data_IF_935979387368
#
_entry.id   IF_935979387368
#
_cell.length_a   1.000
_cell.length_b   1.000
_cell.length_c   1.000
_cell.angle_alpha   90.00
_cell.angle_beta   90.00
_cell.angle_gamma   90.00
#
_symmetry.space_group_name_H-M   'P 1'
#
loop_
_entity.id
_entity.type
_entity.pdbx_description
1 polymer ?
#
# COMPACT_ATOMS: atom_id res chain seq x y z
N UNK A 1 10.74 -11.27 19.96
CA UNK A 1 10.54 -10.79 18.67
C UNK A 1 10.99 -9.10 18.58
N UNK A 2 11.82 -8.84 18.14
CA UNK A 2 11.68 -7.74 17.60
C UNK A 2 10.65 -6.21 16.73
N UNK A 3 10.35 -5.50 17.22
CA UNK A 3 8.93 -4.71 16.54
C UNK A 3 10.08 -4.02 15.51
N UNK A 4 9.59 -3.26 14.63
CA UNK A 4 9.90 -2.19 13.79
C UNK A 4 8.86 -1.54 13.71
N UNK A 5 9.13 0.08 13.78
CA UNK A 5 8.00 1.04 14.21
C UNK A 5 8.79 2.54 13.61
N UNK A 6 8.80 3.54 12.66
CA UNK A 6 8.96 4.71 12.58
C UNK A 6 9.57 5.22 14.27
N UNK A 7 11.09 6.02 14.15
CA UNK A 7 11.68 6.19 15.53
C UNK A 7 10.93 7.65 15.95
N UNK A 8 9.71 8.55 15.52
CA UNK A 8 9.04 9.80 15.81
C UNK A 8 7.53 8.58 16.01
N UNK A 9 7.28 7.52 16.22
CA UNK A 9 5.90 7.15 15.95
C UNK A 9 4.96 7.24 15.33
N UNK A 10 5.30 7.57 14.14
CA UNK A 10 4.29 8.13 13.23
C UNK A 10 3.49 6.77 12.75
N UNK A 11 2.67 7.26 12.29
CA UNK A 11 2.29 5.67 11.34
C UNK A 11 2.97 5.24 10.12
N UNK A 12 3.16 4.00 9.92
CA UNK A 12 4.10 4.00 8.41
C UNK A 12 3.66 3.69 7.50
N UNK A 13 3.77 4.68 6.53
CA UNK A 13 3.17 4.22 4.83
C UNK A 13 3.97 3.34 4.17
N UNK A 14 3.54 2.53 3.42
CA UNK A 14 4.26 1.73 2.75
C UNK A 14 4.12 1.69 1.14
N UNK A 15 4.90 1.65 0.10
CA UNK A 15 4.92 1.52 -0.89
C UNK A 15 3.66 -0.04 -1.72
N UNK A 16 2.55 -0.12 -2.03
CA UNK A 16 1.90 -1.07 -2.65
C UNK A 16 1.24 -0.65 -3.67
N UNK A 17 1.27 -2.07 -4.24
CA UNK A 17 0.28 -2.17 -6.00
C UNK A 17 -1.11 -2.61 -4.93
N UNK A 18 -1.85 -2.27 -5.90
CA UNK A 18 -3.36 -2.66 -5.88
C UNK A 18 -4.05 -3.33 -6.95
N UNK A 19 -5.00 -4.41 -6.84
CA UNK A 19 -5.48 -4.98 -8.54
C UNK A 19 -6.86 -5.45 -7.66
N UNK A 20 -7.84 -5.17 -8.41
CA UNK A 20 -9.35 -5.83 -8.12
C UNK A 20 -9.90 -7.40 -9.31
N UNK A 21 -9.70 -8.28 -8.59
CA UNK A 21 -10.05 -9.47 -9.55
C UNK A 21 -11.37 -9.67 -9.72
N UNK A 22 -12.27 -10.22 -10.01
CA UNK A 22 -13.15 -10.76 -10.30
C UNK A 22 -13.15 -12.40 -9.90
N UNK A 23 -14.15 -12.85 -9.40
CA UNK A 23 -14.72 -14.51 -8.69
C UNK A 23 -15.27 -14.45 -9.86
N UNK A 24 -14.87 -15.33 -11.63
CA UNK A 24 -15.91 -16.03 -12.47
C UNK A 24 -16.80 -16.93 -11.82
N UNK A 25 -16.87 -17.29 -10.83
CA UNK A 25 -18.06 -18.09 -10.24
C UNK A 25 -18.86 -17.83 -9.63
N UNK A 26 -19.00 -16.38 -9.23
CA UNK A 26 -20.03 -15.88 -9.00
C UNK A 26 -20.69 -14.72 -10.23
N UNK A 27 -22.15 -14.40 -9.80
CA UNK A 27 -22.91 -13.04 -10.86
C UNK A 27 -22.13 -12.16 -10.25
N UNK A 28 -22.84 -11.57 -11.82
CA UNK A 28 -21.84 -10.15 -12.31
C UNK A 28 -22.31 -9.27 -10.61
N UNK A 29 -23.59 -9.26 -10.16
CA UNK A 29 -24.34 -8.61 -9.27
C UNK A 29 -23.72 -8.70 -7.63
N UNK A 30 -23.30 -10.38 -7.66
CA UNK A 30 -22.64 -10.23 -6.28
C UNK A 30 -21.89 -9.68 -5.54
N UNK A 31 -22.06 -9.06 -4.47
CA UNK A 31 -21.34 -7.78 -3.63
C UNK A 31 -19.63 -8.67 -3.36
N UNK A 32 -19.81 -9.95 -3.57
CA UNK A 32 -18.72 -10.71 -3.07
C UNK A 32 -17.47 -11.21 -4.17
N UNK A 33 -18.52 -11.19 -5.59
CA UNK A 33 -17.49 -11.31 -6.44
C UNK A 33 -16.20 -10.50 -6.31
N UNK A 34 -16.22 -9.15 -6.08
CA UNK A 34 -14.94 -8.30 -5.89
C UNK A 34 -13.87 -8.99 -4.82
N UNK A 35 -12.69 -8.93 -5.64
CA UNK A 35 -11.55 -9.30 -4.56
C UNK A 35 -10.31 -8.47 -4.86
N UNK A 36 -10.64 -7.76 -4.18
CA UNK A 36 -9.42 -6.41 -4.09
C UNK A 36 -8.05 -7.10 -3.51
N UNK A 37 -6.83 -6.93 -3.98
CA UNK A 37 -5.37 -7.79 -3.67
C UNK A 37 -4.62 -6.33 -3.80
N UNK A 38 -3.82 -6.52 -2.65
CA UNK A 38 -2.53 -5.62 -2.38
C UNK A 38 -1.25 -6.23 -2.36
N UNK A 39 -0.34 -5.73 -2.83
CA UNK A 39 1.38 -6.32 -2.67
C UNK A 39 2.05 -5.31 -2.27
N UNK A 40 3.05 -5.65 -1.52
CA UNK A 40 4.13 -4.53 -0.35
C UNK A 40 5.17 -5.06 -1.56
N UNK A 41 5.62 -4.26 -2.57
CA UNK A 41 6.63 -4.57 -2.65
C UNK A 41 7.85 -4.70 -2.16
N UNK A 42 9.33 -5.60 -1.95
CA UNK A 42 10.04 -5.04 -0.63
C UNK A 42 11.65 -4.77 -1.96
N UNK A 43 12.24 -3.98 -1.74
CA UNK A 43 13.79 -3.76 -2.05
C UNK A 43 14.44 -4.21 -1.47
N UNK A 44 15.31 -4.69 -2.17
CA UNK A 44 16.64 -5.13 -1.62
C UNK A 44 17.77 -3.89 -0.66
N UNK A 45 18.05 -4.01 0.37
CA UNK A 45 19.16 -3.08 1.12
C UNK A 45 20.40 -3.38 0.26
N UNK A 46 20.76 -2.08 -0.71
CA UNK A 46 22.22 -2.49 -0.54
C UNK A 46 22.81 -2.19 0.81
N UNK A 47 24.25 -3.26 1.14
CA UNK A 47 24.97 -2.83 2.42
C UNK A 47 25.64 -1.77 2.20
N UNK A 48 25.88 -1.18 2.94
CA UNK A 48 26.45 0.05 3.47
C UNK A 48 27.56 -0.60 3.43
N UNK A 49 28.78 0.27 3.08
CA UNK A 49 30.19 -0.52 3.00
C UNK A 49 30.69 -0.29 3.89
N UNK A 50 31.17 -1.42 4.68
CA UNK A 50 31.52 -2.65 5.69
C UNK A 50 32.53 -1.80 6.15
N UNK A 51 32.46 -0.88 7.17
CA UNK A 51 33.38 -0.65 8.32
C UNK A 51 32.74 -1.69 9.59
N UNK A 52 34.33 -2.77 9.43
CA UNK A 52 34.01 -3.50 10.93
C UNK A 52 33.55 -3.35 12.08
N UNK A 53 32.23 -4.55 12.77
CA UNK A 53 32.02 -4.42 13.90
C UNK A 53 30.59 -4.54 14.02
N UNK A 54 29.85 -6.04 14.40
CA UNK A 54 28.15 -6.28 14.42
C UNK A 54 27.53 -5.56 14.59
N UNK A 55 26.65 -6.35 13.45
CA UNK A 55 25.15 -6.03 13.92
C UNK A 55 24.56 -7.14 13.06
N UNK A 56 23.35 -8.00 13.99
CA UNK A 56 22.37 -9.21 13.58
C UNK A 56 22.36 -9.48 12.45
N UNK A 57 21.89 -10.86 12.11
CA UNK A 57 20.68 -11.66 10.49
C UNK A 57 19.83 -10.50 10.26
N UNK A 58 19.79 -9.29 9.94
CA UNK A 58 18.46 -8.63 9.20
C UNK A 58 18.85 -9.20 8.26
N UNK A 59 17.05 -10.24 7.72
CA UNK A 59 16.43 -10.37 6.43
C UNK A 59 17.26 -9.19 5.36
N UNK A 60 17.43 -9.32 4.16
CA UNK A 60 18.49 -8.46 3.34
C UNK A 60 17.28 -7.74 2.47
N UNK A 61 15.97 -7.62 2.76
CA UNK A 61 14.88 -7.22 2.11
C UNK A 61 14.29 -6.14 2.56
N UNK A 62 14.29 -4.82 2.24
CA UNK A 62 12.97 -4.35 3.17
C UNK A 62 12.13 -3.38 2.29
N UNK A 63 10.97 -3.04 3.06
CA UNK A 63 9.93 -2.04 2.29
C UNK A 63 10.00 -0.72 2.67
N UNK A 64 10.03 -0.02 1.11
CA UNK A 64 9.88 1.60 1.17
C UNK A 64 8.96 1.81 1.52
N UNK A 65 9.26 3.10 2.62
CA UNK A 65 8.46 3.66 3.61
C UNK A 65 8.60 4.75 2.05
N UNK A 66 6.73 5.63 2.38
CA UNK A 66 6.49 7.04 1.36
C UNK A 66 6.35 7.70 2.50
N UNK A 67 6.71 9.14 2.08
CA UNK A 67 5.98 9.94 2.79
C UNK A 67 5.12 10.55 2.70
N UNK A 68 3.88 10.73 3.55
CA UNK A 68 2.77 11.44 3.52
C UNK A 68 2.48 12.63 2.79
N UNK A 69 1.97 12.65 1.35
CA UNK A 69 1.34 13.93 1.06
C UNK A 69 -0.10 13.83 1.02
N UNK A 70 -0.93 15.28 1.78
CA UNK A 70 -1.99 14.86 1.86
C UNK A 70 -3.17 14.92 0.57
N UNK A 71 -3.48 13.92 0.14
CA UNK A 71 -4.71 13.82 -0.95
C UNK A 71 -5.58 14.40 -0.35
N UNK A 72 -5.97 15.70 -1.54
CA UNK A 72 -7.24 16.39 -1.51
C UNK A 72 -8.05 16.13 -2.58
N UNK A 73 -8.61 15.34 -2.35
CA UNK A 73 -9.49 14.15 -2.97
C UNK A 73 -10.41 15.83 -3.02
N UNK A 74 -10.61 16.36 -4.43
CA UNK A 74 -11.68 16.92 -5.49
C UNK A 74 -12.86 16.15 -5.33
N UNK A 75 -13.96 15.57 -4.76
CA UNK A 75 -15.15 15.12 -4.76
C UNK A 75 -16.02 16.33 -5.69
N UNK A 76 -15.64 16.42 -6.96
CA UNK A 76 -16.69 17.06 -7.95
C UNK A 76 -18.07 16.17 -7.98
N UNK A 77 -18.93 16.37 -6.89
CA UNK A 77 -20.25 16.03 -6.59
C UNK A 77 -20.94 15.78 -8.50
N UNK A 78 -21.00 15.04 -9.34
CA UNK A 78 -21.82 14.76 -10.55
C UNK A 78 -23.16 15.43 -10.04
N UNK A 79 -23.76 16.64 -10.52
CA UNK A 79 -25.40 17.18 -10.40
C UNK A 79 -26.21 16.21 -11.46
N UNK A 80 -26.79 15.45 -10.71
CA UNK A 80 -27.78 14.91 -11.54
C UNK A 80 -28.83 15.55 -12.51
N UNK A 81 -29.01 14.90 -13.98
CA UNK A 81 -29.77 15.68 -14.97
C UNK A 81 -30.42 16.06 -14.36
N UNK A 82 -30.98 17.66 -15.12
CA UNK A 82 -32.66 17.99 -15.51
C UNK A 82 -32.65 17.59 -17.17
N UNK A 83 -33.29 16.46 -17.18
CA UNK A 83 -34.18 15.95 -18.14
C UNK A 83 -35.24 15.75 -17.88
N UNK A 84 -36.49 16.68 -17.89
CA UNK A 84 -37.88 16.29 -18.50
C UNK A 84 -38.32 18.01 -18.16
N UNK A 85 -39.78 18.48 -19.02
CA UNK A 85 -40.63 18.90 -19.30
C UNK A 85 -39.98 20.39 -19.24
#
# INVERSE_FOLDING_TARGET
>A
MQRIRPSDRSTLSLAGLYEVWYDKSLPDDDPNRVVPTYTIPATRRRPAAVSDGAAGRQQSRHVRGIEGREHREEQRAGAPGAAAC
#
